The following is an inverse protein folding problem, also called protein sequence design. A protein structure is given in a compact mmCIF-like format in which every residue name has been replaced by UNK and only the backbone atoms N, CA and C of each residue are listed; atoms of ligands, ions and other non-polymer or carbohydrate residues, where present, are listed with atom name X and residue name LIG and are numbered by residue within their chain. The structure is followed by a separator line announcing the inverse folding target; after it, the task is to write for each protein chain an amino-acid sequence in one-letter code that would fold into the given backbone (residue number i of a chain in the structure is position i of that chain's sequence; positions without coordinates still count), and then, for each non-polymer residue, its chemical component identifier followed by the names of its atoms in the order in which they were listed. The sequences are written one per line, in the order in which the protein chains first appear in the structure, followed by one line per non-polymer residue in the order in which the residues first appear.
data_IF_452564443242
#
_entry.id   IF_452564443242
#
_cell.length_a   1.000
_cell.length_b   1.000
_cell.length_c   1.000
_cell.angle_alpha   90.00
_cell.angle_beta   90.00
_cell.angle_gamma   90.00
#
_symmetry.space_group_name_H-M   'P 1'
#
loop_
_entity.id
_entity.type
_entity.pdbx_description
1 polymer ?
#
# COMPACT_ATOMS: atom_id res chain seq x y z
N UNK A 1 12.53 16.11 -1.09
CA UNK A 1 11.55 16.43 -0.91
C UNK A 1 10.04 16.05 -1.94
N UNK A 2 8.94 15.81 -0.90
CA UNK A 2 7.91 14.71 -1.02
C UNK A 2 7.24 15.70 -2.58
N UNK A 3 6.25 15.26 -3.36
CA UNK A 3 5.41 15.76 -4.30
C UNK A 3 4.23 16.04 -3.26
N UNK A 4 3.47 17.12 -3.83
CA UNK A 4 2.25 17.56 -3.18
C UNK A 4 1.73 16.82 -2.99
N UNK A 5 1.09 15.87 -3.96
CA UNK A 5 0.10 14.98 -3.75
C UNK A 5 0.51 13.83 -2.15
N UNK A 6 1.73 13.49 -2.58
CA UNK A 6 2.65 12.29 -1.66
C UNK A 6 2.48 13.54 0.28
N UNK A 7 2.98 14.56 0.30
CA UNK A 7 2.67 15.01 1.47
C UNK A 7 1.32 15.62 2.02
N UNK A 8 0.77 15.55 0.75
CA UNK A 8 -0.92 15.57 1.65
C UNK A 8 -1.23 13.82 2.13
N UNK A 9 -1.19 13.36 1.27
CA UNK A 9 -1.51 11.78 1.67
C UNK A 9 -0.75 11.32 2.70
N UNK A 10 0.42 11.62 2.92
CA UNK A 10 1.25 11.40 4.02
C UNK A 10 1.14 11.81 5.27
N UNK A 11 0.06 13.23 5.29
CA UNK A 11 -0.54 14.39 6.48
C UNK A 11 -1.79 13.44 6.70
N UNK A 12 -2.18 13.15 5.74
CA UNK A 12 -3.51 12.57 6.05
C UNK A 12 -3.06 11.02 6.96
N UNK A 13 -2.53 10.56 6.35
CA UNK A 13 -2.65 8.73 6.98
C UNK A 13 -1.24 9.10 8.13
N UNK A 14 -0.54 10.01 8.60
CA UNK A 14 -0.35 10.59 9.74
C UNK A 14 -1.50 10.76 10.59
N UNK A 15 -2.25 11.33 10.29
CA UNK A 15 -3.38 12.00 11.20
C UNK A 15 -4.23 10.44 11.82
N UNK A 16 -3.88 9.66 10.69
CA UNK A 16 -5.15 8.21 11.31
C UNK A 16 -4.13 7.30 12.02
N UNK A 17 -2.52 7.91 11.80
CA UNK A 17 -2.00 6.54 12.48
C UNK A 17 -0.98 7.11 13.51
N UNK A 18 -0.95 8.15 13.76
CA UNK A 18 -0.49 8.99 14.83
C UNK A 18 1.18 9.20 14.42
N UNK A 19 1.50 8.36 13.32
CA UNK A 19 3.23 8.08 12.93
C UNK A 19 3.41 9.13 11.53
N UNK A 20 4.60 9.43 11.70
CA UNK A 20 5.14 9.96 10.12
C UNK A 20 6.16 8.77 9.31
N UNK A 21 4.89 8.90 8.57
CA UNK A 21 5.29 7.53 7.43
C UNK A 21 6.70 7.48 6.80
N UNK A 22 7.30 8.65 6.78
CA UNK A 22 8.31 8.42 6.36
C UNK A 22 9.42 8.06 7.04
N UNK A 23 9.22 7.86 8.45
CA UNK A 23 10.11 7.40 9.49
C UNK A 23 9.70 5.80 9.83
N UNK A 24 8.44 5.66 8.89
CA UNK A 24 7.98 4.15 8.98
C UNK A 24 8.75 2.93 8.29
N UNK A 25 9.10 2.07 8.59
CA UNK A 25 9.62 0.72 8.10
C UNK A 25 8.28 -0.34 8.12
N UNK A 26 7.57 -0.30 9.04
CA UNK A 26 6.15 -1.07 9.51
C UNK A 26 4.96 0.08 9.38
N UNK A 27 4.12 -0.35 8.42
CA UNK A 27 2.67 0.20 8.79
C UNK A 27 1.46 -0.94 8.64
N UNK A 28 1.07 -0.83 9.92
CA UNK A 28 -0.27 -1.65 10.72
C UNK A 28 -1.55 -1.29 10.51
N UNK A 29 -2.29 -1.63 9.54
CA UNK A 29 -3.95 -0.99 9.76
C UNK A 29 -4.74 -2.49 9.56
N UNK A 30 -3.96 -3.38 10.05
CA UNK A 30 -5.04 -4.49 10.33
C UNK A 30 -6.20 -3.96 11.12
N UNK A 31 -7.48 -4.44 10.58
CA UNK A 31 -9.05 -4.56 11.01
C UNK A 31 -9.70 -3.05 11.14
N UNK A 32 -8.99 -2.22 10.32
CA UNK A 32 -8.71 -0.96 10.13
C UNK A 32 -9.06 -0.69 8.96
N UNK A 33 -11.03 -0.17 8.85
CA UNK A 33 -11.57 0.67 7.98
C UNK A 33 -10.80 2.17 7.18
N UNK A 34 -9.59 1.68 6.14
CA UNK A 34 -9.19 2.56 5.73
C UNK A 34 -10.22 3.15 4.60
N UNK A 35 -10.87 2.86 3.39
CA UNK A 35 -12.19 3.02 2.84
C UNK A 35 -10.95 3.28 1.56
N UNK A 36 -11.78 3.27 0.67
CA UNK A 36 -11.19 3.65 -0.48
C UNK A 36 -10.56 4.97 -1.11
N UNK A 37 -10.96 5.57 -1.01
CA UNK A 37 -10.06 7.47 -0.55
C UNK A 37 -8.70 7.10 0.52
N UNK A 38 -8.91 6.86 1.07
CA UNK A 38 -7.53 6.53 1.90
C UNK A 38 -6.80 5.31 1.50
N UNK A 39 -7.27 4.27 1.16
CA UNK A 39 -6.32 3.70 0.32
C UNK A 39 -5.53 4.33 -1.16
N UNK A 40 -6.25 5.22 -1.50
CA UNK A 40 -5.91 6.20 -2.90
C UNK A 40 -4.69 6.84 -2.19
N UNK A 41 -4.78 7.31 -0.97
CA UNK A 41 -3.88 8.20 -0.15
C UNK A 41 -2.34 7.47 -0.04
N UNK A 42 -2.63 6.45 0.96
CA UNK A 42 -1.75 5.60 1.00
C UNK A 42 -0.79 5.42 -0.54
N UNK A 43 -1.59 4.54 -1.38
CA UNK A 43 -0.71 4.38 -3.12
C UNK A 43 0.16 6.21 -3.66
N UNK A 44 -0.68 6.97 -3.09
CA UNK A 44 0.09 8.13 -3.65
C UNK A 44 1.54 8.16 -2.42
N UNK A 45 1.26 8.00 -1.23
CA UNK A 45 2.55 7.63 -0.27
C UNK A 45 3.69 6.34 -0.73
N UNK A 46 3.00 5.34 -1.36
CA UNK A 46 3.88 4.43 -1.98
C UNK A 46 4.92 4.46 -3.12
N UNK A 47 3.73 5.30 -3.98
CA UNK A 47 4.79 6.01 -5.20
C UNK A 47 5.76 6.63 -5.06
N UNK A 48 5.48 7.42 -3.69
CA UNK A 48 6.98 8.46 -3.88
C UNK A 48 8.18 7.62 -3.48
N UNK A 49 9.42 8.16 -4.13
CA UNK A 49 10.67 7.50 -4.04
C UNK A 49 11.14 7.88 -2.92
N UNK A 50 10.79 8.56 -1.96
CA UNK A 50 11.08 8.67 -0.48
C UNK A 50 10.74 7.82 0.64
N UNK A 51 9.14 6.99 0.20
CA UNK A 51 8.84 6.27 0.88
C UNK A 51 9.64 5.16 1.34
N UNK A 52 10.08 4.43 2.46
CA UNK A 52 10.73 3.61 2.87
C UNK A 52 10.06 2.41 3.62
N UNK A 53 9.06 2.34 3.37
CA UNK A 53 8.02 1.63 4.21
C UNK A 53 8.50 -0.35 3.44
N UNK A 54 8.83 -1.13 4.50
CA UNK A 54 9.54 -2.30 4.08
C UNK A 54 7.84 -3.23 4.21
N UNK A 55 6.99 -3.14 5.42
CA UNK A 55 6.09 -3.55 5.85
C UNK A 55 4.62 -3.42 6.26
N UNK A 56 3.52 -3.59 4.70
CA UNK A 56 2.25 -2.88 5.08
C UNK A 56 1.30 -4.23 5.48
N UNK A 57 0.38 -4.22 6.00
CA UNK A 57 -0.25 -5.13 6.63
C UNK A 57 -1.74 -4.31 6.76
N UNK A 58 -2.69 -5.02 5.94
CA UNK A 58 -4.23 -4.68 6.00
C UNK A 58 -4.93 -6.01 6.24
N UNK A 59 -4.35 -6.63 6.84
CA UNK A 59 -5.27 -7.91 6.85
C UNK A 59 -6.64 -7.53 7.59
N UNK A 60 -7.72 -8.25 7.06
CA UNK A 60 -8.95 -7.62 7.80
C UNK A 60 -9.76 -6.17 7.53
N UNK A 61 -9.47 -5.42 6.41
CA UNK A 61 -9.19 -4.22 6.36
C UNK A 61 -10.03 -3.49 5.09
N UNK A 62 -11.03 -4.91 4.69
CA UNK A 62 -12.22 -4.60 3.55
C UNK A 62 -11.63 -3.89 2.28
N UNK A 63 -10.67 -4.58 1.83
CA UNK A 63 -9.86 -4.03 0.56
C UNK A 63 -10.90 -5.04 -0.14
N UNK A 64 -11.27 -4.38 -1.46
CA UNK A 64 -11.73 -4.61 -2.68
C UNK A 64 -10.67 -4.99 -3.79
N UNK A 65 -11.44 -5.27 -4.67
CA UNK A 65 -10.49 -6.08 -6.26
C UNK A 65 -10.13 -4.17 -6.90
N UNK A 66 -10.82 -3.36 -7.03
CA UNK A 66 -10.81 -1.99 -7.34
C UNK A 66 -9.34 -1.74 -6.35
N UNK A 67 -9.52 -1.93 -5.04
CA UNK A 67 -8.66 -1.51 -4.65
C UNK A 67 -6.97 -2.44 -4.30
N UNK A 68 -7.15 -3.43 -4.38
CA UNK A 68 -6.05 -4.24 -5.18
C UNK A 68 -5.21 -3.26 -6.62
N UNK A 69 -6.05 -3.10 -7.52
CA UNK A 69 -5.17 -2.46 -9.00
C UNK A 69 -4.47 -1.02 -8.27
N UNK A 70 -5.20 -0.34 -7.22
CA UNK A 70 -5.02 1.22 -6.65
C UNK A 70 -3.45 0.36 -6.18
N UNK A 71 -3.52 -0.67 -5.31
CA UNK A 71 -1.96 -0.77 -4.42
C UNK A 71 -1.27 -1.19 -5.81
N UNK A 72 -1.61 -2.12 -6.30
CA UNK A 72 -0.37 -2.91 -7.52
C UNK A 72 0.00 -1.48 -8.68
N UNK A 73 -0.98 -0.50 -8.94
CA UNK A 73 -0.55 0.25 -9.82
C UNK A 73 0.94 1.40 -9.26
N UNK A 74 0.68 1.67 -7.75
CA UNK A 74 1.69 2.35 -7.00
C UNK A 74 2.74 1.45 -6.82
N UNK A 75 2.96 0.43 -6.34
CA UNK A 75 4.09 -0.58 -5.89
C UNK A 75 5.00 -1.02 -7.40
N UNK A 76 3.99 -0.85 -8.82
CA UNK A 76 4.34 -0.87 -9.97
C UNK A 76 5.61 0.32 -10.35
N UNK A 77 4.78 1.29 -10.19
CA UNK A 77 5.32 2.54 -10.12
C UNK A 77 6.79 3.38 -9.62
N UNK A 78 6.66 3.16 -8.41
CA UNK A 78 7.97 2.73 -7.81
C UNK A 78 8.04 1.83 -7.26
N UNK A 79 9.29 0.96 -7.76
CA UNK A 79 9.80 -0.47 -7.04
C UNK A 79 9.66 -0.77 -6.11
N UNK A 80 9.00 -0.13 -4.63
CA UNK A 80 9.11 0.32 -3.51
C UNK A 80 10.15 -0.61 -2.67
N UNK A 81 10.54 -0.17 -1.70
CA UNK A 81 11.08 -1.01 -0.44
C UNK A 81 10.01 -1.85 -0.16
N UNK A 82 8.97 -1.90 -0.09
CA UNK A 82 7.96 -2.99 0.19
C UNK A 82 8.66 -4.38 0.10
N UNK A 83 8.86 -5.40 1.19
CA UNK A 83 8.87 -6.57 1.11
C UNK A 83 8.16 -7.78 1.72
N UNK A 84 7.22 -7.49 2.25
CA UNK A 84 6.01 -7.48 3.05
C UNK A 84 4.34 -7.18 2.88
N UNK A 85 3.52 -7.68 2.20
CA UNK A 85 2.39 -7.18 1.58
C UNK A 85 1.36 -8.29 2.77
N UNK A 86 0.57 -7.97 3.42
CA UNK A 86 -0.50 -8.63 4.36
C UNK A 86 -2.14 -8.00 3.72
N UNK A 87 -2.67 -9.06 2.65
CA UNK A 87 -3.81 -8.83 2.38
C UNK A 87 -4.93 -9.86 2.86
N UNK A 88 -3.93 -10.66 3.87
CA UNK A 88 -5.27 -11.87 4.65
C UNK A 88 -6.67 -11.46 5.16
N UNK A 89 -8.03 -12.52 5.00
CA UNK A 89 -8.98 -11.94 5.44
C UNK A 89 -9.56 -10.75 4.84
N UNK A 90 -9.42 -10.53 3.76
CA UNK A 90 -9.54 -9.51 2.08
C UNK A 90 -10.47 -10.13 1.69
N UNK A 91 -11.63 -9.82 1.12
CA UNK A 91 -12.62 -10.44 -0.43
C UNK A 91 -11.97 -9.79 -1.54
N UNK A 92 -10.84 -9.85 -1.91
CA UNK A 92 -10.22 -9.73 -3.25
C UNK A 92 -10.71 -9.75 -4.33
N UNK A 93 -11.50 -11.47 -4.63
CA UNK A 93 -11.70 -11.87 -5.51
C UNK A 93 -11.28 -12.46 -6.76
N UNK A 94 -11.65 -13.14 -7.69
CA UNK A 94 -10.74 -13.46 -8.46
C UNK A 94 -10.10 -12.34 -9.55
N UNK A 95 -10.19 -11.35 -9.49
CA UNK A 95 -9.58 -9.84 -10.70
C UNK A 95 -8.50 -9.35 -9.22
N UNK A 96 -8.92 -9.49 -8.08
CA UNK A 96 -8.12 -8.34 -7.36
C UNK A 96 -6.96 -9.14 -6.92
N UNK A 97 -6.86 -11.19 -7.05
CA UNK A 97 -6.09 -11.92 -6.90
C UNK A 97 -5.25 -11.72 -8.26
N UNK A 98 -5.91 -11.84 -9.50
CA UNK A 98 -4.69 -11.77 -10.62
C UNK A 98 -4.32 -10.84 -10.93
N UNK A 99 -4.61 -9.51 -10.36
CA UNK A 99 -3.40 -8.34 -10.25
C UNK A 99 -2.65 -8.27 -9.32
N UNK A 100 -2.23 -8.56 -8.06
CA UNK A 100 -1.58 -9.79 -7.09
C UNK A 100 -0.35 -10.43 -8.15
N UNK A 101 -1.14 -11.18 -9.02
CA UNK A 101 -0.16 -12.27 -9.50
C UNK A 101 0.30 -11.53 -10.19
N UNK A 102 -0.07 -10.36 -11.31
CA UNK A 102 0.33 -9.57 -11.88
C UNK A 102 2.08 -8.07 -11.32
N UNK A 103 2.04 -7.88 -10.24
CA UNK A 103 2.64 -7.17 -9.27
C UNK A 103 3.79 -7.92 -9.19
N UNK A 104 3.39 -9.30 -8.72
CA UNK A 104 4.46 -10.34 -8.40
C UNK A 104 5.78 -11.09 -9.98
N UNK A 105 5.20 -10.82 -11.39
CA UNK A 105 5.41 -10.62 -12.41
C UNK A 105 6.48 -9.78 -12.71
N UNK A 106 6.07 -8.82 -12.11
CA UNK A 106 7.85 -7.70 -12.38
C UNK A 106 8.32 -7.85 -11.65
N UNK A 107 9.53 -7.72 -12.49
CA UNK A 107 11.19 -7.70 -12.12
C UNK A 107 11.81 -7.08 -11.12
N UNK A 108 11.01 -5.64 -11.09
CA UNK A 108 11.24 -4.81 -9.79
C UNK A 108 10.71 -4.81 -8.73
N UNK A 109 9.71 -5.76 -8.57
CA UNK A 109 8.59 -6.15 -6.88
C UNK A 109 9.92 -6.80 -6.62
N UNK A 110 9.96 -6.36 -5.12
CA UNK A 110 10.42 -6.61 -4.02
C UNK A 110 10.18 -7.20 -2.95
N UNK A 111 8.90 -8.04 -3.40
CA UNK A 111 7.62 -8.04 -2.54
C UNK A 111 8.77 -9.79 -2.28
N UNK A 112 9.08 -10.23 -1.17
CA UNK A 112 9.30 -11.74 -1.09
C UNK A 112 8.22 -12.32 -0.14
N UNK A 113 7.28 -11.58 0.94
CA UNK A 113 5.94 -12.22 1.56
C UNK A 113 4.84 -11.60 1.06
N UNK A 114 3.72 -12.41 1.00
CA UNK A 114 2.14 -12.38 0.74
C UNK A 114 1.48 -12.72 1.80
#
# INVERSE_FOLDING_TARGET
FLSPAADEACQYVTGVVGKNLLLLRELNLCEREVGHSGLKKLAAVLQDKHCKLNTLILNNSNITAEDCCVLTEALNSNPSNLIELDLSGNKLGDSGNEKICHLLENTQCKLEKL
#
